data_IF_151801343637
#
_entry.id   IF_151801343637
#
_cell.length_a   1.000
_cell.length_b   1.000
_cell.length_c   1.000
_cell.angle_alpha   90.00
_cell.angle_beta   90.00
_cell.angle_gamma   90.00
#
_symmetry.space_group_name_H-M   'P 1'
#
loop_
_entity.id
_entity.type
_entity.pdbx_description
1 polymer ?
#
# COMPACT_ATOMS: atom_id res chain seq x y z
N UNK A 1 30.59 27.00 25.23
CA UNK A 1 30.14 26.02 24.01
C UNK A 1 30.50 25.61 22.77
N UNK A 2 30.70 24.95 22.82
CA UNK A 2 32.25 23.98 21.77
C UNK A 2 31.43 24.57 20.48
N UNK A 3 32.17 24.67 19.21
CA UNK A 3 31.82 25.31 17.65
C UNK A 3 31.65 24.06 17.37
N UNK A 4 30.61 23.59 16.51
CA UNK A 4 29.91 22.32 15.89
C UNK A 4 31.10 22.92 14.53
N UNK A 5 31.36 21.80 13.76
CA UNK A 5 32.82 21.83 12.53
C UNK A 5 32.26 20.97 11.42
N UNK A 6 32.44 21.14 10.34
CA UNK A 6 32.14 20.54 9.03
C UNK A 6 32.66 18.52 9.41
N UNK A 7 33.60 18.65 10.28
CA UNK A 7 34.03 17.36 10.77
C UNK A 7 32.88 16.52 11.69
N UNK A 8 32.30 17.79 12.43
CA UNK A 8 31.26 17.26 13.08
C UNK A 8 30.15 16.54 12.93
N UNK A 9 29.75 16.99 11.26
CA UNK A 9 28.52 16.87 10.45
C UNK A 9 29.27 15.32 9.75
N UNK A 10 30.22 15.05 9.42
CA UNK A 10 30.58 14.10 8.57
C UNK A 10 30.88 12.69 9.89
N UNK A 11 31.09 13.24 11.25
CA UNK A 11 31.03 11.80 12.26
C UNK A 11 29.97 12.06 12.27
N UNK A 12 28.78 12.43 12.43
CA UNK A 12 27.15 12.25 12.41
C UNK A 12 26.76 11.32 11.66
N UNK A 13 27.10 11.76 10.18
CA UNK A 13 26.78 10.87 9.23
C UNK A 13 26.53 9.45 8.98
N UNK A 14 28.18 9.67 9.25
CA UNK A 14 29.01 8.10 9.15
C UNK A 14 28.31 7.37 11.03
N UNK A 15 27.90 7.93 11.78
CA UNK A 15 27.24 7.11 12.94
C UNK A 15 25.80 6.65 12.36
N UNK A 16 25.46 7.76 11.61
CA UNK A 16 23.62 6.89 11.10
C UNK A 16 24.23 6.06 9.70
N UNK A 17 24.87 5.70 9.36
CA UNK A 17 25.88 4.76 8.16
C UNK A 17 25.02 5.65 6.97
N UNK A 18 25.75 7.32 7.10
CA UNK A 18 25.15 8.05 5.71
C UNK A 18 26.84 8.44 5.35
N UNK A 19 26.72 9.53 4.88
CA UNK A 19 27.64 10.53 4.47
C UNK A 19 27.23 12.28 4.13
N UNK A 20 27.90 12.99 4.48
CA UNK A 20 27.74 14.61 4.23
C UNK A 20 28.12 14.77 3.20
N UNK A 21 27.72 15.11 2.31
CA UNK A 21 28.18 15.55 0.77
C UNK A 21 28.60 17.42 0.86
N UNK A 22 28.05 18.11 2.20
CA UNK A 22 29.14 19.67 1.91
C UNK A 22 30.29 19.65 1.80
N UNK A 23 31.11 20.06 0.92
CA UNK A 23 32.55 20.28 1.75
C UNK A 23 32.82 21.51 2.30
N UNK A 24 31.56 22.51 2.40
CA UNK A 24 31.70 24.06 3.50
C UNK A 24 30.77 24.11 4.56
N UNK A 25 31.16 24.11 5.51
CA UNK A 25 30.05 24.79 6.90
C UNK A 25 30.60 26.30 7.34
N UNK A 26 29.38 26.85 7.13
CA UNK A 26 29.05 28.26 7.44
C UNK A 26 29.32 28.20 9.22
N UNK A 27 27.88 27.73 9.72
CA UNK A 27 26.94 27.79 10.88
C UNK A 27 26.14 26.97 10.99
N UNK A 28 25.83 26.66 12.14
CA UNK A 28 24.67 25.00 12.57
C UNK A 28 23.11 25.61 12.01
N UNK A 29 23.29 26.83 11.31
CA UNK A 29 21.73 26.96 10.81
C UNK A 29 21.64 26.83 9.23
N UNK A 30 22.56 27.09 8.65
CA UNK A 30 22.91 26.74 7.14
C UNK A 30 22.66 25.06 6.58
N UNK A 31 21.44 24.84 5.99
CA UNK A 31 21.45 23.21 5.51
C UNK A 31 23.24 23.02 4.96
N UNK A 32 23.05 21.53 5.34
CA UNK A 32 23.94 20.54 4.75
C UNK A 32 23.27 19.95 3.79
N UNK A 33 24.29 19.34 3.19
CA UNK A 33 23.37 18.09 2.10
C UNK A 33 24.12 16.75 2.15
N UNK A 34 22.74 16.13 2.85
CA UNK A 34 22.97 14.56 3.28
C UNK A 34 22.73 13.24 2.32
N UNK A 35 23.29 12.35 2.73
CA UNK A 35 22.98 10.96 2.00
C UNK A 35 22.57 9.37 3.03
N UNK A 36 21.90 8.90 3.09
CA UNK A 36 21.75 7.61 3.99
C UNK A 36 22.51 6.56 2.90
N UNK A 37 22.01 5.18 3.71
CA UNK A 37 22.63 4.07 3.49
C UNK A 37 21.83 3.69 2.08
N UNK A 38 20.10 4.05 2.10
CA UNK A 38 19.46 3.78 1.03
C UNK A 38 19.12 4.99 -0.15
N UNK A 39 20.52 5.89 -0.29
CA UNK A 39 21.07 7.07 -1.30
C UNK A 39 19.79 7.51 -0.80
N UNK A 40 19.28 8.21 -0.25
CA UNK A 40 18.11 8.72 -0.20
C UNK A 40 18.99 10.33 -0.15
N UNK A 41 19.07 11.66 -0.93
CA UNK A 41 19.69 13.44 -0.38
C UNK A 41 18.55 13.90 -0.21
N UNK A 42 19.03 14.63 0.96
CA UNK A 42 18.42 15.80 1.72
C UNK A 42 19.08 16.78 2.24
N UNK A 43 18.71 18.12 2.17
CA UNK A 43 19.07 19.03 2.79
C UNK A 43 18.57 19.73 4.23
N UNK A 44 19.19 19.68 5.05
CA UNK A 44 18.79 19.79 6.82
C UNK A 44 20.38 20.11 7.30
N UNK A 45 20.10 21.78 7.98
CA UNK A 45 21.02 21.94 8.91
C UNK A 45 21.61 20.91 10.16
N UNK A 46 22.75 21.46 10.57
CA UNK A 46 23.63 20.32 11.10
C UNK A 46 22.72 19.81 12.70
N UNK A 47 22.22 21.68 13.41
CA UNK A 47 21.53 21.56 14.72
C UNK A 47 20.30 20.73 14.58
N UNK A 48 19.46 20.53 13.47
CA UNK A 48 18.46 19.82 13.34
C UNK A 48 19.22 17.90 13.24
N UNK A 49 19.89 18.07 12.23
CA UNK A 49 20.17 16.53 12.44
C UNK A 49 20.92 15.35 13.53
N UNK A 50 21.27 17.09 14.15
CA UNK A 50 21.97 16.12 15.63
C UNK A 50 20.90 16.26 16.73
N UNK A 51 20.22 17.15 17.01
CA UNK A 51 18.72 17.45 18.09
C UNK A 51 17.69 16.45 17.72
N UNK A 52 17.32 16.08 16.40
CA UNK A 52 16.07 15.30 16.26
C UNK A 52 16.20 14.22 16.18
N UNK A 53 15.52 13.40 16.73
CA UNK A 53 15.52 11.49 16.93
C UNK A 53 14.86 11.07 15.09
N UNK A 54 15.36 12.08 13.96
CA UNK A 54 15.00 11.69 12.91
C UNK A 54 16.20 11.85 12.26
N UNK A 55 17.26 10.80 11.19
CA UNK A 55 17.90 11.06 10.45
C UNK A 55 17.83 11.68 9.40
N UNK A 56 17.11 10.42 8.37
CA UNK A 56 16.85 10.52 7.26
C UNK A 56 15.41 10.36 7.23
N UNK A 57 15.03 11.55 6.44
CA UNK A 57 13.05 12.25 6.11
C UNK A 57 12.41 11.39 5.47
N UNK A 58 12.85 11.08 4.39
CA UNK A 58 12.54 9.64 3.79
C UNK A 58 12.54 8.27 4.12
N UNK A 59 13.56 7.65 5.09
CA UNK A 59 13.42 6.52 5.63
C UNK A 59 12.73 6.89 7.42
N UNK A 60 12.28 7.98 7.65
CA UNK A 60 11.54 8.22 8.51
C UNK A 60 10.15 8.52 7.87
N UNK A 61 10.14 8.48 6.68
CA UNK A 61 8.40 8.52 5.96
C UNK A 61 7.69 10.54 6.55
N UNK A 62 8.59 11.09 6.49
CA UNK A 62 8.30 12.17 7.01
C UNK A 62 7.94 13.16 5.91
N UNK A 63 8.50 12.72 4.47
CA UNK A 63 8.32 13.51 3.38
C UNK A 63 7.32 13.29 2.44
N UNK A 64 6.17 14.28 2.03
CA UNK A 64 5.07 14.53 1.40
C UNK A 64 5.41 13.66 0.11
N UNK A 65 5.00 12.43 -0.42
CA UNK A 65 4.95 12.63 -1.83
C UNK A 65 4.13 13.57 -2.54
N UNK A 66 4.67 14.10 -3.67
CA UNK A 66 4.44 14.69 -4.68
C UNK A 66 3.65 14.01 -5.34
N UNK A 67 2.51 14.58 -6.32
CA UNK A 67 1.59 13.70 -7.24
C UNK A 67 2.57 13.26 -8.15
N UNK A 68 3.97 13.46 -8.64
CA UNK A 68 5.10 13.09 -9.64
C UNK A 68 5.09 11.41 -9.25
N UNK A 69 5.70 11.44 -7.38
CA UNK A 69 5.87 10.52 -7.18
C UNK A 69 4.90 9.33 -7.00
N UNK A 70 3.77 9.51 -6.74
CA UNK A 70 2.55 8.98 -6.93
C UNK A 70 2.16 8.09 -8.18
N UNK A 71 2.39 8.79 -9.63
CA UNK A 71 2.63 8.20 -10.50
C UNK A 71 3.76 7.20 -11.11
N UNK A 72 4.88 7.72 -10.49
CA UNK A 72 5.72 6.50 -10.64
C UNK A 72 5.62 5.51 -9.72
N UNK A 73 5.05 5.30 -9.01
CA UNK A 73 4.60 4.52 -7.79
C UNK A 73 3.61 3.23 -8.45
N UNK A 74 3.00 3.97 -8.81
CA UNK A 74 1.53 3.65 -9.98
C UNK A 74 2.46 2.72 -10.94
N UNK A 75 3.34 3.25 -11.94
CA UNK A 75 3.84 2.93 -12.77
C UNK A 75 5.01 1.54 -13.05
N UNK A 76 5.72 1.47 -11.56
CA UNK A 76 6.53 0.50 -11.04
C UNK A 76 5.72 -0.73 -10.73
N UNK A 77 4.19 -0.72 -10.54
CA UNK A 77 3.35 -1.58 -10.41
C UNK A 77 2.45 -1.99 -11.34
N UNK A 78 3.11 -1.48 -12.94
CA UNK A 78 2.49 -1.58 -13.65
C UNK A 78 0.92 -1.23 -14.10
N UNK A 79 1.04 -0.12 -13.44
CA UNK A 79 -0.88 0.13 -13.16
C UNK A 79 -0.81 2.08 -13.40
N UNK A 80 -1.58 2.09 -13.26
CA UNK A 80 -1.51 3.92 -13.14
C UNK A 80 -2.85 4.32 -11.83
N UNK A 81 -2.70 5.36 -11.57
CA UNK A 81 -2.87 6.34 -10.52
C UNK A 81 -4.34 7.43 -11.10
N UNK A 82 -5.53 7.59 -11.11
CA UNK A 82 -6.70 8.07 -11.74
C UNK A 82 -7.45 9.10 -11.06
N UNK A 83 -6.89 8.75 -9.84
CA UNK A 83 -7.16 10.02 -8.52
C UNK A 83 -6.99 11.74 -9.38
N UNK A 84 -7.19 12.82 -9.54
CA UNK A 84 -7.40 14.20 -9.97
C UNK A 84 -6.07 15.10 -8.75
N UNK A 85 -6.59 14.45 -7.58
CA UNK A 85 -6.15 15.23 -6.49
C UNK A 85 -5.50 14.27 -5.35
N UNK A 86 -4.62 14.86 -4.64
CA UNK A 86 -3.72 14.31 -3.93
C UNK A 86 -3.53 14.91 -2.64
N UNK A 87 -4.01 14.76 -0.97
CA UNK A 87 -3.78 15.47 -0.23
C UNK A 87 -2.79 15.20 0.90
N UNK A 88 -3.27 13.58 0.89
CA UNK A 88 -2.22 12.90 2.35
C UNK A 88 -2.33 11.76 2.05
N UNK A 89 -1.51 10.72 2.52
CA UNK A 89 -0.95 9.47 2.81
C UNK A 89 -2.11 8.39 3.26
N UNK A 90 -3.24 8.98 3.52
CA UNK A 90 -4.14 7.89 4.20
C UNK A 90 -5.31 8.36 3.23
N UNK A 91 -5.43 9.29 2.90
CA UNK A 91 -6.85 9.07 1.73
C UNK A 91 -6.90 8.64 0.40
N UNK A 92 -8.14 7.79 0.69
CA UNK A 92 -7.95 6.59 -0.59
C UNK A 92 -7.86 7.45 -2.05
N UNK A 93 -7.18 7.27 -2.76
CA UNK A 93 -7.23 7.22 -4.44
C UNK A 93 -7.55 6.08 -5.13
N UNK A 94 -8.01 6.84 -6.38
CA UNK A 94 -8.38 5.97 -7.36
C UNK A 94 -7.14 5.28 -8.30
N UNK A 95 -6.81 3.64 -8.43
CA UNK A 95 -5.87 2.75 -9.03
C UNK A 95 -6.50 1.85 -9.79
N UNK A 96 -5.55 1.70 -11.38
CA UNK A 96 -5.56 0.75 -12.30
C UNK A 96 -5.04 -0.02 -12.11
N UNK A 97 -4.49 -1.61 -12.17
CA UNK A 97 -3.94 -2.46 -12.57
C UNK A 97 -3.50 -2.60 -13.97
N UNK A 98 -2.51 -3.25 -14.76
CA UNK A 98 -2.30 -3.92 -15.88
C UNK A 98 -3.59 -4.51 -16.19
N UNK A 99 -4.48 -5.25 -15.34
CA UNK A 99 -5.30 -6.12 -16.03
C UNK A 99 -6.99 -5.39 -15.53
N UNK A 100 -6.89 -3.96 -15.41
CA UNK A 100 -7.78 -2.99 -15.49
C UNK A 100 -8.68 -3.20 -14.87
N UNK A 101 -8.35 -3.80 -13.59
CA UNK A 101 -9.24 -3.68 -12.46
C UNK A 101 -8.86 -2.00 -11.26
N UNK A 102 -10.28 -1.36 -11.21
CA UNK A 102 -10.39 -0.28 -10.42
C UNK A 102 -10.44 -0.10 -9.17
N UNK A 103 -9.61 0.40 -8.39
CA UNK A 103 -9.94 0.07 -6.84
C UNK A 103 -9.97 1.57 -6.02
N UNK A 104 -10.03 1.96 -5.01
CA UNK A 104 -9.90 2.79 -3.63
C UNK A 104 -8.77 1.99 -3.14
N UNK A 105 -7.83 2.63 -2.77
CA UNK A 105 -6.83 2.75 -1.85
C UNK A 105 -5.90 3.58 -1.55
N UNK A 106 -5.49 3.54 -0.22
CA UNK A 106 -4.42 4.67 0.27
C UNK A 106 -2.83 4.47 -0.10
N UNK A 107 -1.87 5.45 -0.80
CA UNK A 107 -0.79 5.35 -0.87
C UNK A 107 0.18 4.87 0.30
N UNK A 108 -0.68 4.75 1.30
CA UNK A 108 0.47 4.11 2.76
C UNK A 108 -0.44 2.54 2.50
N UNK A 109 -0.98 2.24 1.54
CA UNK A 109 -1.40 0.90 1.33
C UNK A 109 -0.54 0.04 0.43
N UNK A 110 -0.91 1.18 -0.57
CA UNK A 110 0.23 0.88 -1.52
C UNK A 110 1.50 0.44 -1.54
N UNK A 111 2.24 1.62 -0.95
CA UNK A 111 3.53 1.27 -0.41
C UNK A 111 3.95 0.09 0.50
N UNK A 112 2.81 -0.38 1.16
CA UNK A 112 2.79 -1.56 1.84
C UNK A 112 2.63 -3.04 1.59
N UNK A 113 2.71 -2.77 0.03
CA UNK A 113 2.42 -3.73 -1.03
C UNK A 113 1.20 -4.28 -1.39
N UNK A 114 0.15 -4.01 -0.71
CA UNK A 114 -1.22 -3.77 -0.61
C UNK A 114 -1.82 -2.68 -1.77
N UNK A 115 -1.23 -3.63 -3.54
CA UNK A 115 -1.47 -3.37 -4.15
C UNK A 115 -3.05 -3.30 -5.35
N UNK A 116 -3.16 -4.56 -6.19
CA UNK A 116 -4.74 -4.85 -5.95
C UNK A 116 -5.19 -5.38 -5.71
N UNK A 117 -6.66 -5.31 -4.84
CA UNK A 117 -7.20 -6.29 -4.36
C UNK A 117 -7.79 -7.71 -5.19
N UNK A 118 -8.19 -7.58 -6.74
CA UNK A 118 -8.61 -7.99 -7.67
C UNK A 118 -7.23 -9.55 -8.27
N UNK A 119 -6.18 -8.82 -8.27
CA UNK A 119 -4.82 -9.48 -8.83
C UNK A 119 -4.59 -10.58 -7.32
N UNK A 120 -5.10 -10.15 -6.26
CA UNK A 120 -4.56 -11.43 -4.96
C UNK A 120 -5.52 -11.83 -4.42
N UNK A 121 -6.43 -12.03 -5.08
CA UNK A 121 -8.12 -12.52 -4.43
C UNK A 121 -8.49 -11.95 -3.83
N UNK A 122 -8.26 -10.99 -2.70
CA UNK A 122 -9.10 -10.36 -1.38
C UNK A 122 -9.42 -9.10 -2.10
N UNK A 123 -10.64 -8.95 -3.17
CA UNK A 123 -11.16 -8.35 -3.21
C UNK A 123 -12.57 -8.65 -2.56
N UNK A 124 -13.29 -7.69 -1.98
CA UNK A 124 -14.55 -8.11 -1.39
C UNK A 124 -15.48 -8.56 -2.28
N UNK A 125 -16.00 -9.85 -2.34
CA UNK A 125 -16.79 -10.61 -2.94
C UNK A 125 -18.56 -9.51 -2.81
N UNK A 126 -19.30 -9.86 -3.74
CA UNK A 126 -20.39 -9.07 -3.71
C UNK A 126 -21.77 -10.43 -3.93
N UNK A 127 -22.70 -10.00 -3.73
CA UNK A 127 -23.86 -10.69 -4.24
C UNK A 127 -23.50 -11.42 -5.61
N UNK A 128 -23.15 -10.25 -6.34
CA UNK A 128 -23.06 -10.67 -8.42
C UNK A 128 -22.29 -11.82 -8.01
N UNK A 129 -21.22 -12.08 -7.12
CA UNK A 129 -20.41 -13.11 -7.18
C UNK A 129 -20.16 -14.08 -7.01
N UNK A 130 -21.57 -14.16 -5.59
CA UNK A 130 -22.22 -15.23 -5.02
C UNK A 130 -22.59 -15.87 -6.41
N UNK A 131 -23.62 -15.21 -7.23
CA UNK A 131 -24.73 -15.85 -8.18
C UNK A 131 -23.68 -16.38 -9.48
N UNK A 132 -22.35 -15.50 -9.64
CA UNK A 132 -21.51 -16.12 -11.02
C UNK A 132 -21.05 -17.20 -10.55
N UNK A 133 -20.75 -17.70 -9.43
CA UNK A 133 -19.69 -18.76 -8.26
C UNK A 133 -21.08 -20.14 -8.70
N UNK A 134 -22.30 -19.64 -8.45
CA UNK A 134 -23.31 -20.83 -8.06
C UNK A 134 -23.36 -21.38 -9.74
N UNK A 135 -23.63 -20.71 -10.17
CA UNK A 135 -23.86 -20.54 -11.71
C UNK A 135 -22.55 -21.59 -12.92
N UNK A 136 -21.07 -20.98 -12.66
CA UNK A 136 -19.89 -21.58 -12.76
C UNK A 136 -20.32 -23.09 -12.47
N UNK A 137 -20.85 -23.68 -10.87
CA UNK A 137 -20.97 -24.77 -10.97
C UNK A 137 -22.05 -25.63 -10.73
N UNK A 138 -23.10 -25.27 -12.10
CA UNK A 138 -23.90 -25.79 -12.30
C UNK A 138 -25.23 -25.39 -11.26
N UNK A 139 -25.19 -24.67 -10.54
CA UNK A 139 -26.25 -24.69 -9.14
C UNK A 139 -26.50 -22.83 -9.21
N UNK A 140 -26.85 -22.42 -8.30
CA UNK A 140 -27.79 -21.53 -7.81
C UNK A 140 -27.88 -20.84 -6.65
N UNK A 141 -27.51 -19.84 -6.65
CA UNK A 141 -27.44 -18.92 -5.33
C UNK A 141 -29.10 -18.47 -4.79
N UNK A 142 -29.58 -19.10 -3.91
CA UNK A 142 -31.30 -18.43 -3.59
C UNK A 142 -30.83 -17.53 -2.36
N UNK A 143 -30.09 -17.35 -2.01
CA UNK A 143 -29.78 -15.60 -1.18
C UNK A 143 -29.97 -14.38 -1.63
N UNK A 144 -30.58 -13.43 -1.44
CA UNK A 144 -31.21 -12.46 -1.93
C UNK A 144 -30.13 -11.16 -1.35
N UNK A 145 -29.73 -11.40 -0.30
CA UNK A 145 -28.65 -10.30 0.30
C UNK A 145 -27.09 -11.43 0.80
N UNK A 146 -26.11 -10.08 0.61
CA UNK A 146 -24.73 -10.63 0.82
C UNK A 146 -24.46 -9.65 2.13
N UNK A 147 -23.85 -9.96 2.92
CA UNK A 147 -23.55 -9.32 4.17
C UNK A 147 -22.24 -9.03 4.57
N UNK A 148 -21.79 -10.41 4.53
CA UNK A 148 -20.18 -10.31 4.41
C UNK A 148 -20.00 -11.88 3.73
N UNK A 149 -18.55 -12.55 3.73
CA UNK A 149 -18.00 -13.43 3.33
C UNK A 149 -18.14 -14.82 3.96
N UNK A 150 -18.25 -14.35 5.72
CA UNK A 150 -18.64 -15.41 6.63
C UNK A 150 -20.06 -15.83 7.22
N UNK A 151 -21.19 -14.90 6.19
CA UNK A 151 -22.29 -15.05 6.43
C UNK A 151 -22.80 -16.12 5.68
N UNK A 152 -23.33 -17.13 5.89
CA UNK A 152 -24.55 -18.40 4.95
C UNK A 152 -24.93 -18.21 4.58
N UNK A 153 -24.75 -18.39 3.33
CA UNK A 153 -25.76 -18.38 2.17
C UNK A 153 -26.41 -19.49 1.92
N UNK A 154 -27.66 -19.11 0.97
CA UNK A 154 -28.09 -20.25 0.70
C UNK A 154 -27.96 -20.80 -1.27
N UNK A 155 -27.53 -22.22 -0.96
CA UNK A 155 -27.28 -22.20 -2.69
C UNK A 155 -28.20 -24.08 -2.88
N UNK A 156 -28.30 -24.42 -4.09
CA UNK A 156 -28.99 -25.01 -4.95
C UNK A 156 -27.83 -25.65 -5.57
N UNK A 157 -27.95 -26.73 -6.21
CA UNK A 157 -27.43 -27.53 -7.17
C UNK A 157 -28.00 -27.94 -8.22
N UNK A 158 -27.46 -28.43 -9.47
CA UNK A 158 -28.47 -28.60 -10.35
C UNK A 158 -29.37 -30.04 -10.26
N UNK A 159 -28.83 -31.10 -8.91
CA UNK A 159 -29.69 -31.99 -8.45
C UNK A 159 -30.60 -31.88 -7.69
N UNK A 160 -30.75 -30.12 -6.92
CA UNK A 160 -32.39 -29.74 -6.65
C UNK A 160 -31.48 -29.94 -4.87
N UNK A 161 -30.81 -30.47 -4.56
CA UNK A 161 -30.20 -30.25 -3.14
C UNK A 161 -30.04 -29.17 -2.40
N UNK A 162 -30.29 -28.50 -2.27
CA UNK A 162 -30.23 -27.00 -1.16
C UNK A 162 -29.37 -26.94 0.20
N UNK A 163 -28.34 -26.34 0.27
CA UNK A 163 -28.01 -26.25 1.63
C UNK A 163 -27.25 -24.72 1.91
N UNK A 164 -26.73 -25.02 3.33
CA UNK A 164 -26.62 -23.12 3.70
C UNK A 164 -25.09 -23.12 4.13
N UNK A 165 -23.78 -22.60 3.27
CA UNK A 165 -22.52 -22.39 3.70
C UNK A 165 -22.31 -20.96 3.19
N UNK A 166 -20.94 -20.22 3.92
CA UNK A 166 -20.42 -19.14 3.65
C UNK A 166 -19.76 -19.04 2.59
N UNK A 167 -20.04 -17.87 1.81
CA UNK A 167 -19.29 -17.94 0.59
C UNK A 167 -18.03 -17.99 0.30
N UNK A 168 -17.01 -17.80 1.54
CA UNK A 168 -15.75 -17.83 0.85
C UNK A 168 -15.59 -18.99 1.55
N UNK A 169 -16.00 -20.45 1.77
CA UNK A 169 -16.05 -21.70 2.06
C UNK A 169 -16.67 -22.21 0.36
N UNK A 170 -17.22 -21.62 -0.24
CA UNK A 170 -17.05 -22.11 -1.35
C UNK A 170 -16.46 -21.85 -2.66
N UNK A 171 -16.01 -20.64 -2.63
CA UNK A 171 -14.51 -20.30 -3.43
C UNK A 171 -13.92 -20.68 -3.12
N UNK A 172 -13.32 -21.07 -1.82
CA UNK A 172 -11.88 -21.64 -1.27
C UNK A 172 -11.82 -23.33 -1.45
N UNK A 173 -13.20 -24.04 -1.39
CA UNK A 173 -13.16 -24.87 -1.27
C UNK A 173 -13.24 -25.72 -3.25
N UNK A 174 -12.48 -26.98 -3.02
CA UNK A 174 -12.71 -27.57 -4.61
C UNK A 174 -14.16 -28.53 -4.59
N UNK A 175 -14.88 -28.50 -3.11
CA UNK A 175 -16.34 -29.15 -3.43
C UNK A 175 -17.22 -27.89 -3.43
N UNK A 176 -18.67 -28.70 -4.45
CA UNK A 176 -19.48 -27.49 -4.28
C UNK A 176 -21.02 -27.76 -3.56
N UNK A 177 -21.27 -29.17 -3.45
CA UNK A 177 -22.46 -29.61 -2.86
C UNK A 177 -21.79 -30.73 -2.24
N UNK A 178 -22.23 -30.81 -0.75
CA UNK A 178 -21.72 -32.10 -0.03
C UNK A 178 -22.58 -33.21 0.31
N UNK A 179 -23.85 -33.26 -0.92
CA UNK A 179 -24.60 -34.71 -1.39
C UNK A 179 -24.42 -35.20 -3.12
N UNK A 180 -23.48 -34.37 -3.49
CA UNK A 180 -23.10 -35.07 -4.64
C UNK A 180 -21.21 -34.97 -4.92
#
# INVERSE_FOLDING_TARGET
MKKLSLNDACIIAESHGGICLSTEYKDNKTPLLWRCSKNHIWHAPLRRVKNCGTWCPHCAGVVKHTFEDIKKIALSKHGECLSTEYKNNQLPLLWCCKENHLWYTSLGNVKNGKWCPYCAGNARLTLEDAKQIAFSRNGECLSTTYRNSKTPMTWKCHQGHIWNIPLNNIKNSGSWCPYC
#
